data_IF_367803243049
#
_entry.id   IF_367803243049
#
_cell.length_a   1.000
_cell.length_b   1.000
_cell.length_c   1.000
_cell.angle_alpha   90.00
_cell.angle_beta   90.00
_cell.angle_gamma   90.00
#
_symmetry.space_group_name_H-M   'P 1'
#
loop_
_entity.id
_entity.type
_entity.pdbx_description
1 polymer ?
#
# COMPACT_ATOMS: atom_id res chain seq x y z
N UNK A 1 9.69 11.37 8.11
CA UNK A 1 9.28 11.18 6.92
C UNK A 1 9.91 10.32 6.25
N UNK A 2 9.77 9.00 5.65
CA UNK A 2 10.43 8.74 4.34
C UNK A 2 9.46 8.66 3.32
N UNK A 3 9.98 9.29 2.34
CA UNK A 3 8.88 9.23 1.26
C UNK A 3 9.20 7.47 0.24
N UNK A 4 9.97 6.73 0.21
CA UNK A 4 9.41 5.74 -0.10
C UNK A 4 7.96 4.90 0.16
N UNK A 5 7.40 5.46 1.44
CA UNK A 5 6.25 5.62 1.31
C UNK A 5 5.28 5.90 0.89
N UNK A 6 5.83 6.45 0.25
CA UNK A 6 4.69 7.85 -0.56
C UNK A 6 3.17 6.92 -1.70
N UNK A 7 2.29 7.80 -1.95
CA UNK A 7 1.15 7.37 -2.94
C UNK A 7 1.91 7.11 -3.34
N UNK A 8 1.43 6.35 -4.61
CA UNK A 8 1.43 5.95 -6.23
C UNK A 8 1.08 7.07 -7.24
N UNK A 9 2.70 7.24 -7.71
CA UNK A 9 2.51 8.60 -8.67
C UNK A 9 1.74 7.86 -9.99
N UNK A 10 -0.40 8.61 -10.04
CA UNK A 10 -0.67 8.56 -11.16
C UNK A 10 -0.61 9.10 -12.16
N UNK A 11 0.81 9.35 -12.68
CA UNK A 11 1.14 10.01 -14.01
C UNK A 11 0.17 10.99 -13.86
N UNK A 12 -0.23 11.38 -15.22
CA UNK A 12 -1.41 12.19 -16.38
C UNK A 12 -2.67 12.01 -15.60
N UNK A 13 -3.08 11.32 -14.76
CA UNK A 13 -4.08 11.54 -14.17
C UNK A 13 -4.23 12.10 -12.60
N UNK A 14 -3.21 12.44 -12.49
CA UNK A 14 -2.86 13.49 -11.15
C UNK A 14 -3.92 14.82 -11.27
N UNK A 15 -4.26 14.70 -9.95
CA UNK A 15 -5.15 15.62 -9.54
C UNK A 15 -6.77 15.77 -10.38
N UNK A 16 -7.11 14.43 -11.15
CA UNK A 16 -8.21 13.98 -11.62
C UNK A 16 -9.12 13.67 -11.11
N UNK A 17 -10.21 13.55 -10.99
CA UNK A 17 -11.55 12.55 -11.02
C UNK A 17 -12.09 11.69 -11.37
N UNK A 18 -12.32 11.00 -10.90
CA UNK A 18 -13.01 9.51 -12.00
C UNK A 18 -13.89 10.13 -12.68
N UNK A 19 -15.00 10.57 -12.79
CA UNK A 19 -15.75 11.35 -13.79
C UNK A 19 -14.85 12.03 -15.13
N UNK A 20 -13.69 13.07 -14.61
CA UNK A 20 -12.95 13.38 -15.71
C UNK A 20 -11.72 12.09 -15.88
N UNK A 21 -11.28 11.43 -15.39
CA UNK A 21 -11.00 10.35 -15.98
C UNK A 21 -11.53 9.51 -17.20
N UNK A 22 -13.03 9.36 -16.68
CA UNK A 22 -14.05 8.18 -17.42
C UNK A 22 -14.21 9.24 -19.18
N UNK A 23 -14.38 10.53 -18.80
CA UNK A 23 -14.38 11.48 -20.43
C UNK A 23 -13.10 11.81 -20.77
N UNK A 24 -12.21 11.73 -20.19
CA UNK A 24 -10.65 11.77 -21.17
C UNK A 24 -9.72 10.52 -21.40
N UNK A 25 -10.44 9.56 -20.54
CA UNK A 25 -9.81 8.38 -20.38
C UNK A 25 -11.07 7.40 -20.68
N UNK A 26 -12.09 7.01 -21.42
CA UNK A 26 -12.78 5.84 -21.76
C UNK A 26 -12.87 4.67 -21.86
N UNK A 27 -13.13 3.84 -20.55
CA UNK A 27 -12.60 2.03 -20.60
C UNK A 27 -11.88 1.79 -19.82
N UNK A 28 -10.54 3.29 -19.26
CA UNK A 28 -9.21 2.36 -18.71
C UNK A 28 -9.67 2.11 -17.62
N UNK A 29 -10.56 2.96 -16.44
CA UNK A 29 -10.81 2.03 -15.27
C UNK A 29 -11.10 0.68 -15.21
N UNK A 30 -11.93 0.64 -16.32
CA UNK A 30 -13.01 -0.80 -16.35
C UNK A 30 -11.89 -1.44 -17.04
N UNK A 31 -10.47 -1.37 -17.50
CA UNK A 31 -9.98 -1.97 -18.16
C UNK A 31 -8.88 -2.65 -17.51
N UNK A 32 -8.66 -1.91 -16.44
CA UNK A 32 -7.53 -1.36 -15.35
C UNK A 32 -6.25 -1.43 -16.30
N UNK A 33 -6.78 -0.03 -17.31
CA UNK A 33 -5.34 0.45 -17.90
C UNK A 33 -4.92 1.67 -17.16
N UNK A 34 -3.37 2.05 -17.56
CA UNK A 34 -3.00 3.07 -16.74
C UNK A 34 -2.57 4.18 -17.68
N UNK A 35 -2.96 5.55 -17.28
CA UNK A 35 -1.96 6.68 -18.45
C UNK A 35 -0.10 6.51 -18.80
N UNK A 36 0.09 7.52 -19.50
CA UNK A 36 1.63 7.76 -19.44
C UNK A 36 1.75 8.19 -17.78
N UNK A 37 3.00 7.66 -17.15
CA UNK A 37 3.61 8.29 -16.30
C UNK A 37 3.18 7.75 -15.14
N UNK A 38 2.19 6.62 -15.17
CA UNK A 38 2.09 5.96 -13.88
C UNK A 38 2.58 4.65 -13.46
N UNK A 39 3.06 5.24 -11.94
CA UNK A 39 3.70 4.54 -11.50
C UNK A 39 4.02 2.95 -11.47
N UNK A 40 4.52 1.98 -11.76
CA UNK A 40 4.49 0.20 -11.67
C UNK A 40 4.55 0.03 -10.52
N UNK A 41 3.76 -1.38 -10.68
CA UNK A 41 4.14 -1.96 -9.45
C UNK A 41 5.36 -2.62 -8.91
N UNK A 42 6.63 -2.46 -9.85
CA UNK A 42 7.69 -3.17 -8.92
C UNK A 42 8.26 -1.93 -8.87
N UNK A 43 8.21 -0.86 -9.42
CA UNK A 43 8.93 0.67 -8.76
C UNK A 43 8.20 0.37 -7.41
N UNK A 44 6.92 0.63 -6.62
CA UNK A 44 6.21 0.72 -5.42
C UNK A 44 6.97 -0.62 -4.72
N UNK A 45 7.14 -1.73 -4.77
CA UNK A 45 7.50 -3.21 -4.32
C UNK A 45 8.60 -2.38 -3.84
N UNK A 46 9.63 -2.47 -5.27
CA UNK A 46 10.96 -2.00 -5.00
C UNK A 46 11.63 -1.01 -3.98
N UNK A 47 10.50 0.48 -3.84
CA UNK A 47 11.17 1.38 -2.63
C UNK A 47 10.46 1.04 -1.02
N UNK A 48 9.49 0.72 -1.19
CA UNK A 48 8.68 -0.49 -0.12
C UNK A 48 9.17 -1.08 0.61
N UNK A 49 10.01 -2.24 -0.21
CA UNK A 49 10.77 -3.26 0.83
C UNK A 49 12.10 -2.80 0.61
N UNK A 50 12.96 -1.66 0.32
CA UNK A 50 13.86 -0.93 0.91
C UNK A 50 13.74 -0.39 1.90
N UNK A 51 12.42 0.11 2.46
CA UNK A 51 12.32 1.22 3.32
C UNK A 51 12.08 0.25 4.90
N UNK A 52 11.43 -0.82 4.13
CA UNK A 52 10.95 -1.64 4.97
C UNK A 52 11.85 -2.40 5.63
N UNK A 53 12.96 -2.77 5.20
CA UNK A 53 14.20 -3.35 5.28
C UNK A 53 15.23 -2.74 5.90
N UNK A 54 14.84 -1.40 5.56
CA UNK A 54 15.68 -0.47 6.66
C UNK A 54 15.39 -0.24 8.19
N UNK A 55 13.68 -0.61 8.02
CA UNK A 55 13.46 -0.41 8.96
C UNK A 55 13.43 -1.07 9.98
N UNK A 56 13.61 -2.94 9.99
CA UNK A 56 13.87 -4.25 10.53
C UNK A 56 15.52 -3.93 10.94
N UNK A 57 16.23 -3.12 10.12
CA UNK A 57 17.52 -3.35 10.27
C UNK A 57 17.64 -2.43 11.77
N UNK A 58 16.84 -1.16 11.66
CA UNK A 58 17.08 -0.49 12.81
C UNK A 58 16.17 -0.65 14.01
N UNK A 59 15.39 -1.35 14.15
CA UNK A 59 14.40 -2.15 15.21
C UNK A 59 14.32 -3.38 14.87
N UNK A 60 15.71 -4.26 15.14
CA UNK A 60 15.79 -5.46 14.56
C UNK A 60 14.96 -6.26 16.31
N UNK A 61 14.09 -6.83 15.72
CA UNK A 61 12.73 -7.80 16.85
C UNK A 61 11.53 -6.69 17.41
N UNK A 62 11.49 -5.58 16.88
CA UNK A 62 10.72 -4.57 17.07
C UNK A 62 9.41 -4.23 16.38
N UNK A 63 8.37 -3.62 16.71
CA UNK A 63 7.40 -3.11 16.10
C UNK A 63 6.98 -2.06 15.61
N UNK A 64 6.88 -1.68 14.78
CA UNK A 64 6.75 -0.35 13.99
C UNK A 64 5.71 0.01 13.27
N UNK A 65 4.92 1.27 13.77
CA UNK A 65 3.77 1.90 13.05
C UNK A 65 4.33 2.86 11.56
N UNK A 66 3.54 1.93 10.60
CA UNK A 66 3.76 2.69 9.16
C UNK A 66 2.61 3.53 9.09
N UNK A 67 2.41 4.65 8.88
CA UNK A 67 1.42 5.40 8.16
C UNK A 67 1.64 5.52 6.56
N UNK A 68 0.80 5.27 5.81
CA UNK A 68 1.02 4.98 4.59
C UNK A 68 -0.65 5.23 3.43
N UNK A 69 -0.28 4.68 2.61
CA UNK A 69 -1.48 4.61 1.79
C UNK A 69 -2.17 2.79 1.50
N UNK A 70 -3.28 3.34 1.38
CA UNK A 70 -4.22 2.53 0.97
C UNK A 70 -3.65 1.37 -0.54
N UNK A 71 -3.69 2.29 -1.90
CA UNK A 71 -2.88 2.40 -3.20
C UNK A 71 -1.47 1.25 -3.04
N UNK A 72 -0.49 1.23 -1.96
CA UNK A 72 0.40 1.13 -1.32
C UNK A 72 0.74 0.24 -0.76
N UNK A 73 0.09 -0.61 -0.14
CA UNK A 73 -0.55 -1.59 1.04
C UNK A 73 -0.84 -2.65 -0.25
N UNK A 74 -1.96 -2.07 -0.77
CA UNK A 74 -2.59 -3.23 -2.06
C UNK A 74 -1.80 -3.54 -3.22
N UNK A 75 -0.54 -2.84 -3.48
CA UNK A 75 0.27 -3.22 -4.45
C UNK A 75 1.06 -4.54 -3.42
N UNK A 76 1.72 -4.14 -2.45
CA UNK A 76 2.60 -5.24 -1.30
C UNK A 76 1.44 -6.17 -1.61
N UNK A 77 0.40 -6.08 -1.10
CA UNK A 77 -0.24 -7.34 -1.51
C UNK A 77 -0.70 -8.11 -2.45
N UNK A 78 -0.97 -7.34 -3.13
CA UNK A 78 -0.86 -8.92 -4.88
C UNK A 78 0.85 -8.91 -4.88
N UNK A 79 1.75 -8.41 -4.79
CA UNK A 79 2.91 -8.45 -5.06
C UNK A 79 3.98 -9.86 -4.33
N UNK A 80 3.05 -10.27 -3.20
CA UNK A 80 2.82 -11.43 -2.29
C UNK A 80 2.13 -12.38 -2.32
N UNK A 81 1.14 -12.11 -3.36
CA UNK A 81 -0.05 -13.16 -3.82
C UNK A 81 -0.52 -13.40 -2.64
N UNK A 82 -0.62 -12.85 -1.75
CA UNK A 82 -1.82 -12.44 -0.68
C UNK A 82 -3.70 -11.86 -0.97
N UNK A 83 -3.46 -11.33 -2.28
CA UNK A 83 -4.98 -10.91 -2.46
C UNK A 83 -4.75 -9.22 -2.66
N UNK A 84 -5.96 -9.18 -3.21
CA UNK A 84 -5.88 -7.34 -3.98
C UNK A 84 -7.23 -7.25 -3.25
N UNK A 85 -7.08 -7.17 -1.76
CA UNK A 85 -8.70 -6.87 -1.02
C UNK A 85 -8.87 -5.21 -0.65
N UNK A 86 -9.42 -4.40 -0.71
CA UNK A 86 -10.30 -3.36 0.02
C UNK A 86 -9.48 -3.09 1.13
N UNK A 87 -8.51 -2.05 1.77
CA UNK A 87 -8.07 -1.54 2.38
C UNK A 87 -9.10 -0.54 2.92
N UNK A 88 -9.65 -0.26 4.23
CA UNK A 88 -10.59 0.17 4.47
C UNK A 88 -10.08 1.58 5.58
N UNK A 89 -10.75 2.53 5.50
CA UNK A 89 -10.36 4.04 5.96
C UNK A 89 -9.47 3.46 7.64
N UNK A 90 -8.56 3.58 7.74
CA UNK A 90 -7.97 3.50 9.43
C UNK A 90 -7.66 2.21 9.00
N UNK A 91 -7.25 1.15 8.12
CA UNK A 91 -7.19 -0.14 7.80
C UNK A 91 -5.79 0.04 7.86
N UNK A 92 -5.42 -1.59 7.24
CA UNK A 92 -3.61 -1.49 7.43
C UNK A 92 -3.90 -3.07 7.17
N UNK A 93 -2.39 -3.53 7.54
CA UNK A 93 -2.08 -4.70 7.23
C UNK A 93 -0.80 -4.41 7.87
N UNK A 94 -0.47 -6.07 8.68
CA UNK A 94 0.83 -6.54 9.26
C UNK A 94 1.52 -7.56 8.54
N UNK A 95 2.94 -6.81 8.46
CA UNK A 95 4.23 -6.60 7.84
C UNK A 95 5.59 -7.59 8.59
N UNK A 96 5.22 -8.75 8.09
CA UNK A 96 6.78 -9.09 9.04
C UNK A 96 8.27 -9.30 8.15
N UNK A 97 8.88 -8.80 8.69
CA UNK A 97 10.22 -8.26 7.51
C UNK A 97 11.49 -9.35 8.30
N UNK A 98 12.14 -9.91 7.94
CA UNK A 98 13.24 -10.90 8.22
C UNK A 98 14.23 -10.59 6.75
N UNK A 99 15.18 -9.62 7.05
CA UNK A 99 16.56 -9.37 5.83
C UNK A 99 17.12 -10.34 6.02
N UNK A 100 17.65 -11.17 6.59
CA UNK A 100 18.25 -12.07 6.49
C UNK A 100 17.90 -13.31 5.31
N UNK A 101 16.23 -13.64 5.56
CA UNK A 101 15.57 -14.45 5.65
C UNK A 101 15.55 -15.18 3.77
N UNK A 102 15.05 -16.08 3.47
CA UNK A 102 14.79 -16.15 1.49
C UNK A 102 13.52 -15.94 1.61
N UNK A 103 12.57 -15.81 2.37
CA UNK A 103 11.66 -14.68 2.26
C UNK A 103 11.93 -13.64 2.83
N UNK A 104 12.15 -12.73 2.67
CA UNK A 104 12.03 -11.07 3.22
C UNK A 104 10.81 -10.47 3.99
N UNK A 105 10.20 -10.97 3.08
CA UNK A 105 8.52 -9.94 3.81
C UNK A 105 7.50 -11.15 3.37
N UNK A 106 6.66 -11.63 4.88
CA UNK A 106 5.14 -11.78 4.81
C UNK A 106 4.71 -11.11 5.44
N UNK A 107 3.42 -11.23 4.56
CA UNK A 107 1.89 -10.27 4.29
C UNK A 107 0.90 -10.96 4.90
N UNK A 108 0.80 -10.09 6.32
CA UNK A 108 -0.34 -10.71 7.23
C UNK A 108 -1.90 -10.17 6.50
N UNK A 109 -2.71 -10.38 7.40
CA UNK A 109 -4.34 -10.24 7.26
C UNK A 109 -4.46 -8.44 7.59
N UNK A 110 -5.61 -8.04 6.60
CA UNK A 110 -5.90 -6.81 6.74
C UNK A 110 -6.67 -6.81 8.11
N UNK A 111 -6.37 -5.83 8.71
CA UNK A 111 -7.07 -5.23 10.09
C UNK A 111 -7.04 -3.41 9.90
N UNK A 112 -8.15 -3.54 11.42
CA UNK A 112 -9.01 -2.05 11.38
C UNK A 112 -8.18 -1.51 12.27
N UNK A 113 -7.85 -0.08 12.85
CA UNK A 113 -6.87 0.36 13.99
C UNK A 113 -8.01 0.11 14.67
N UNK A 114 -9.22 0.31 14.33
CA UNK A 114 -10.35 0.60 15.54
C UNK A 114 -11.39 -0.29 15.07
N UNK A 115 -11.69 -1.09 15.52
CA UNK A 115 -13.12 -2.10 15.44
C UNK A 115 -14.11 -1.54 15.52
N UNK A 116 -14.96 -1.84 14.95
CA UNK A 116 -16.57 -0.84 15.19
C UNK A 116 -17.34 -1.27 16.38
N UNK A 117 -17.84 -0.05 16.59
CA UNK A 117 -18.57 0.07 18.12
C UNK A 117 -17.49 0.12 19.53
N UNK A 118 -15.93 -0.49 19.81
CA UNK A 118 -15.44 -0.22 20.70
C UNK A 118 -14.84 0.99 20.98
N UNK A 119 -14.40 2.28 19.80
CA UNK A 119 -14.35 3.20 19.81
C UNK A 119 -15.15 3.93 19.98
N UNK A 120 -16.77 3.80 19.62
CA UNK A 120 -17.52 4.16 19.64
C UNK A 120 -17.86 4.24 21.62
N UNK A 121 -18.16 3.67 21.72
CA UNK A 121 -18.29 3.03 23.28
C UNK A 121 -17.77 3.90 24.03
N UNK A 122 -16.23 3.32 23.85
CA UNK A 122 -15.44 4.15 25.39
C UNK A 122 -15.11 5.69 24.98
N UNK A 123 -15.70 6.31 23.63
CA UNK A 123 -15.74 7.89 23.81
C UNK A 123 -17.19 8.56 23.99
#
# INVERSE_FOLDING_TARGET
ADPRFRETDVGEWQGLTHDQIERDWPGYLEAHNRPPGFESDISIVTRVTAALVDLAEQFPGGEVLVVAHAGVIRVMRRAHRVGDSRIPNLGGCEFIVRPDATEVITVGDVVELFEHGEIGEEL
#
